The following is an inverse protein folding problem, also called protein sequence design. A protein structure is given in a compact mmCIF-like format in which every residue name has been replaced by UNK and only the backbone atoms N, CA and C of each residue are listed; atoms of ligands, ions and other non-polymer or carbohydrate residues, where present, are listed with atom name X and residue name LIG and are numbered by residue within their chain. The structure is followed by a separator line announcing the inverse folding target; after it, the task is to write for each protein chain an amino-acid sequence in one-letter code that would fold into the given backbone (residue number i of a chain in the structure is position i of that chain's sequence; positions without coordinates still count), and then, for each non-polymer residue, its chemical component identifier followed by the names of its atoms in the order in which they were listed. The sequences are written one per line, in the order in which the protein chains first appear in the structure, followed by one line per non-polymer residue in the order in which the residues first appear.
data_IF_396616790988
#
_entry.id   IF_396616790988
#
_cell.length_a   1.000
_cell.length_b   1.000
_cell.length_c   1.000
_cell.angle_alpha   90.00
_cell.angle_beta   90.00
_cell.angle_gamma   90.00
#
_symmetry.space_group_name_H-M   'P 1'
#
loop_
_entity.id
_entity.type
_entity.pdbx_description
1 polymer ?
#
# COMPACT_ATOMS: atom_id res chain seq x y z
N UNK A 1 57.63 27.48 44.57
CA UNK A 1 56.55 27.04 44.16
C UNK A 1 55.59 27.32 42.29
N UNK A 2 56.15 26.44 42.06
CA UNK A 2 55.76 26.37 40.29
C UNK A 2 54.78 25.77 39.99
N UNK A 3 54.05 26.50 39.30
CA UNK A 3 52.12 25.89 38.81
C UNK A 3 53.12 25.26 37.72
N UNK A 4 52.16 23.90 37.60
CA UNK A 4 52.20 22.86 36.84
C UNK A 4 51.46 22.83 35.78
N UNK A 5 51.30 23.50 34.33
CA UNK A 5 50.65 23.81 33.33
C UNK A 5 50.20 22.22 32.66
N UNK A 6 48.86 22.57 32.60
CA UNK A 6 48.42 20.76 32.27
C UNK A 6 47.76 21.04 30.74
N UNK A 7 48.65 20.87 30.08
CA UNK A 7 48.29 20.29 28.61
C UNK A 7 46.79 19.23 28.05
N UNK A 8 46.30 19.74 28.08
CA UNK A 8 44.79 19.32 27.75
C UNK A 8 45.44 18.97 26.10
N UNK A 9 45.53 17.30 25.95
CA UNK A 9 45.52 16.41 24.35
C UNK A 9 44.38 16.24 24.02
N UNK A 10 43.73 15.82 22.83
CA UNK A 10 42.90 16.30 21.75
C UNK A 10 42.25 14.44 22.17
N UNK A 11 41.34 14.42 22.60
CA UNK A 11 40.20 12.83 22.55
C UNK A 11 40.33 12.60 20.71
N UNK A 12 40.56 11.64 20.57
CA UNK A 12 40.49 11.10 19.17
C UNK A 12 39.69 9.92 19.59
N UNK A 13 38.10 10.00 19.37
CA UNK A 13 36.96 8.83 19.46
C UNK A 13 37.39 8.49 18.66
N UNK A 14 37.98 6.56 18.41
CA UNK A 14 38.00 6.08 17.49
C UNK A 14 36.65 5.16 18.07
N UNK A 15 36.03 4.40 16.73
CA UNK A 15 35.39 3.89 16.39
C UNK A 15 33.78 2.97 17.41
N UNK A 16 33.29 2.44 16.41
CA UNK A 16 32.40 1.58 16.66
C UNK A 16 31.05 1.18 17.48
N UNK A 17 29.70 1.56 17.05
CA UNK A 17 28.48 0.57 17.16
C UNK A 17 27.60 0.62 15.99
N UNK A 18 28.49 -0.19 15.04
CA UNK A 18 27.69 -0.81 13.55
C UNK A 18 26.49 -0.98 14.36
N UNK A 19 25.44 -0.55 14.39
CA UNK A 19 24.09 -0.78 14.31
C UNK A 19 23.67 -1.74 13.26
N UNK A 20 23.61 -2.97 13.89
CA UNK A 20 23.40 -4.43 13.06
C UNK A 20 22.14 -4.43 12.46
N UNK A 21 22.45 -3.71 10.84
CA UNK A 21 21.12 -4.03 10.01
C UNK A 21 20.68 -5.69 10.13
N UNK A 22 19.91 -5.73 10.49
CA UNK A 22 18.73 -7.30 10.33
C UNK A 22 18.81 -7.42 8.81
N UNK A 23 19.22 -8.10 7.83
CA UNK A 23 18.93 -8.32 6.63
C UNK A 23 18.12 -9.40 6.98
N UNK A 24 16.79 -8.72 6.53
CA UNK A 24 15.64 -9.20 5.89
C UNK A 24 15.49 -9.48 4.80
N UNK A 25 15.99 -9.50 3.72
CA UNK A 25 15.80 -9.71 2.32
C UNK A 25 16.11 -8.32 1.39
N UNK A 26 16.77 -8.45 0.28
CA UNK A 26 17.14 -7.72 -0.67
C UNK A 26 16.19 -6.30 -1.03
N UNK A 27 14.99 -6.10 -0.32
CA UNK A 27 14.27 -5.04 -0.85
C UNK A 27 14.55 -3.53 -0.13
N UNK A 28 15.40 -3.29 -1.68
CA UNK A 28 15.63 -1.28 -1.45
C UNK A 28 14.35 -0.63 -1.94
N UNK A 29 13.95 -0.27 -0.26
CA UNK A 29 12.86 0.51 -0.51
C UNK A 29 13.21 1.71 -1.17
N UNK A 30 12.32 2.17 -2.09
CA UNK A 30 13.30 3.68 -2.61
C UNK A 30 12.30 4.62 -2.21
N UNK A 31 12.77 5.29 -1.32
CA UNK A 31 12.03 6.81 -0.59
C UNK A 31 11.07 7.52 -1.56
N UNK A 32 12.03 7.46 -2.41
CA UNK A 32 11.20 8.46 -3.74
C UNK A 32 10.31 7.70 -4.62
N UNK A 33 9.47 6.47 -4.42
CA UNK A 33 9.11 5.89 -5.29
C UNK A 33 7.66 6.60 -5.49
N UNK A 34 7.18 6.50 -6.88
CA UNK A 34 6.33 7.02 -7.13
C UNK A 34 4.98 6.18 -6.17
N UNK A 35 4.09 7.33 -5.79
CA UNK A 35 2.32 6.62 -5.28
C UNK A 35 1.99 5.89 -6.16
N UNK A 36 1.66 5.18 -5.90
CA UNK A 36 0.87 3.78 -6.43
C UNK A 36 -0.63 4.55 -6.76
N UNK A 37 -0.60 4.87 -7.95
CA UNK A 37 -2.27 5.40 -8.77
C UNK A 37 -3.03 4.41 -8.98
N UNK A 38 -3.91 4.75 -8.26
CA UNK A 38 -5.32 3.33 -8.31
C UNK A 38 -5.53 3.38 -9.49
N UNK A 39 -6.06 1.77 -10.53
CA UNK A 39 -5.78 1.13 -11.34
C UNK A 39 -7.25 1.68 -11.61
N UNK A 40 -8.43 1.75 -11.33
CA UNK A 40 -9.40 1.99 -11.51
C UNK A 40 -10.38 3.15 -11.11
N UNK A 41 -10.99 4.13 -12.28
CA UNK A 41 -11.68 5.38 -11.99
C UNK A 41 -13.47 5.21 -11.60
N UNK A 42 -14.08 5.98 -11.55
CA UNK A 42 -15.56 5.98 -11.20
C UNK A 42 -15.97 5.85 -12.09
N UNK A 43 -17.40 5.00 -11.97
CA UNK A 43 -18.46 4.01 -12.81
C UNK A 43 -17.30 3.08 -13.93
N UNK A 44 -16.35 2.77 -13.53
CA UNK A 44 -15.71 1.81 -14.71
C UNK A 44 -16.48 0.62 -13.85
N UNK A 45 -16.57 -0.34 -15.13
CA UNK A 45 -17.05 -1.86 -14.53
C UNK A 45 -15.92 -2.42 -14.47
N UNK A 46 -15.67 -3.48 -13.24
CA UNK A 46 -15.28 -4.41 -12.63
C UNK A 46 -15.96 -5.55 -12.21
N UNK A 47 -14.96 -6.36 -12.41
CA UNK A 47 -15.58 -7.93 -11.93
C UNK A 47 -14.75 -8.67 -10.83
N UNK A 48 -15.00 -9.68 -10.02
CA UNK A 48 -14.39 -9.90 -8.84
C UNK A 48 -15.15 -11.60 -9.07
N UNK A 49 -14.50 -12.50 -8.23
CA UNK A 49 -14.99 -13.97 -7.58
C UNK A 49 -15.60 -13.68 -6.30
N UNK A 50 -17.14 -13.98 -6.60
CA UNK A 50 -17.68 -14.15 -5.23
C UNK A 50 -18.01 -15.80 -5.05
N UNK A 51 -18.06 -16.04 -3.74
CA UNK A 51 -18.57 -17.41 -3.11
C UNK A 51 -20.33 -16.87 -2.92
N UNK A 52 -20.76 -17.25 -3.83
CA UNK A 52 -22.62 -17.44 -2.82
C UNK A 52 -22.78 -18.79 -3.18
N UNK A 53 -23.54 -19.65 -1.41
CA UNK A 53 -24.02 -20.55 -1.46
C UNK A 53 -22.62 -21.98 -2.22
N UNK A 54 -21.69 -21.84 -1.76
CA UNK A 54 -20.85 -22.61 -1.76
C UNK A 54 -20.05 -22.92 -3.39
N UNK A 55 -20.53 -22.03 -4.42
CA UNK A 55 -20.51 -21.92 -5.50
C UNK A 55 -19.68 -20.66 -5.92
N UNK A 56 -18.59 -21.16 -7.16
CA UNK A 56 -18.22 -19.47 -6.92
C UNK A 56 -18.66 -18.55 -8.43
N UNK A 57 -18.70 -17.68 -8.34
CA UNK A 57 -19.28 -17.00 -9.19
C UNK A 57 -19.33 -15.67 -9.80
N UNK A 58 -19.02 -15.00 -11.04
CA UNK A 58 -18.16 -13.64 -11.25
C UNK A 58 -19.53 -12.84 -10.77
N UNK A 59 -18.83 -11.83 -9.96
CA UNK A 59 -20.10 -10.96 -9.64
C UNK A 59 -19.35 -9.51 -10.58
N UNK A 60 -20.50 -8.91 -11.37
CA UNK A 60 -19.87 -7.52 -12.11
C UNK A 60 -20.03 -6.65 -11.37
N UNK A 61 -19.63 -5.73 -11.41
CA UNK A 61 -19.98 -3.89 -10.57
C UNK A 61 -19.26 -2.82 -11.33
N UNK A 62 -19.98 -1.87 -10.65
CA UNK A 62 -19.25 -0.47 -11.16
C UNK A 62 -18.72 -0.11 -9.97
N UNK A 63 -17.56 0.84 -10.32
CA UNK A 63 -16.94 1.86 -9.01
C UNK A 63 -17.58 2.66 -8.59
N UNK A 64 -17.98 3.04 -7.29
CA UNK A 64 -19.15 3.99 -7.09
C UNK A 64 -17.48 5.26 -6.56
N UNK A 65 -16.81 5.05 -5.46
CA UNK A 65 -15.75 5.92 -4.55
C UNK A 65 -14.63 5.03 -4.52
N UNK A 66 -13.53 5.65 -4.72
CA UNK A 66 -11.91 4.82 -4.72
C UNK A 66 -11.31 5.96 -3.44
N UNK A 67 -10.56 5.05 -2.63
CA UNK A 67 -9.33 5.30 -1.86
C UNK A 67 -8.47 4.84 -1.56
N UNK A 68 -7.49 5.42 -1.33
CA UNK A 68 -6.25 5.01 -0.96
C UNK A 68 -6.30 4.35 0.68
N UNK A 69 -6.11 3.20 0.90
CA UNK A 69 -5.84 2.88 2.19
C UNK A 69 -4.91 3.91 3.05
N UNK A 70 -5.29 3.61 4.62
CA UNK A 70 -4.88 4.32 5.46
C UNK A 70 -3.34 4.11 5.66
N UNK A 71 -3.15 2.51 5.20
CA UNK A 71 -1.37 2.69 5.18
C UNK A 71 -0.50 2.84 3.82
N UNK A 72 -1.42 3.42 3.48
CA UNK A 72 -0.50 4.18 1.86
C UNK A 72 -0.76 3.13 0.86
N UNK A 73 -0.42 1.67 0.97
CA UNK A 73 0.12 0.78 0.77
C UNK A 73 -0.78 -0.60 -0.62
N UNK A 74 -2.02 0.02 -0.59
CA UNK A 74 -3.57 -0.16 -1.55
C UNK A 74 -4.35 0.69 -1.64
N UNK A 75 -4.75 0.66 -2.85
CA UNK A 75 -6.14 1.16 -3.21
C UNK A 75 -7.41 0.39 -2.90
N UNK A 76 -8.56 1.10 -2.47
CA UNK A 76 -9.80 0.53 -2.39
C UNK A 76 -11.04 1.15 -2.95
N UNK A 77 -12.07 0.18 -3.69
CA UNK A 77 -13.03 0.86 -4.09
C UNK A 77 -14.39 0.00 -3.60
N UNK A 78 -15.29 1.15 -3.52
CA UNK A 78 -16.98 0.66 -3.05
C UNK A 78 -17.68 0.53 -4.74
N UNK A 79 -18.17 -0.27 -4.10
CA UNK A 79 -18.53 -0.80 -5.65
C UNK A 79 -20.13 -0.86 -5.33
N UNK A 80 -20.90 -1.00 -6.88
CA UNK A 80 -22.00 -1.18 -7.20
C UNK A 80 -22.72 -1.59 -7.92
N UNK A 81 -23.73 -2.72 -7.50
CA UNK A 81 -24.37 -3.20 -8.82
C UNK A 81 -24.96 -2.78 -9.54
N UNK A 82 -25.70 -3.26 -10.88
CA UNK A 82 -26.06 -3.20 -12.22
C UNK A 82 -27.35 -1.89 -11.70
N UNK A 83 -28.40 -2.22 -10.65
CA UNK A 83 -29.49 -1.47 -9.79
C UNK A 83 -28.64 -0.51 -8.96
N UNK A 84 -27.59 0.03 -9.02
CA UNK A 84 -26.87 0.91 -8.34
C UNK A 84 -26.77 0.77 -6.77
N UNK A 85 -27.68 -0.33 -6.34
CA UNK A 85 -26.93 -0.78 -5.03
C UNK A 85 -25.87 -0.86 -4.06
N UNK A 86 -25.60 -0.46 -2.93
CA UNK A 86 -23.52 -0.64 -2.43
C UNK A 86 -23.82 -2.21 -2.52
N UNK A 87 -22.32 -2.63 -2.61
CA UNK A 87 -22.13 -4.10 -2.55
C UNK A 87 -21.94 -4.28 -1.00
N UNK A 88 -22.12 -5.02 -0.93
CA UNK A 88 -22.41 -5.23 1.04
C UNK A 88 -22.26 -3.86 2.08
N UNK A 89 -22.99 -3.16 1.60
CA UNK A 89 -23.58 -2.06 2.48
C UNK A 89 -22.72 -1.18 2.36
N UNK A 90 -21.64 -1.26 1.03
CA UNK A 90 -20.84 -0.39 1.04
C UNK A 90 -19.43 -0.67 1.33
N UNK A 91 -19.15 -2.00 1.67
CA UNK A 91 -17.79 -2.73 1.42
C UNK A 91 -16.43 -2.13 0.47
N UNK A 92 -15.56 -1.79 1.25
CA UNK A 92 -14.60 -1.45 0.34
C UNK A 92 -13.44 -2.83 -0.13
N UNK A 93 -13.81 -2.40 -1.49
CA UNK A 93 -12.82 -4.57 -2.22
C UNK A 93 -11.45 -3.40 -2.41
N UNK A 94 -10.39 -4.25 -2.03
CA UNK A 94 -9.29 -4.05 -2.45
C UNK A 94 -8.70 -4.29 -4.00
N UNK A 95 -7.82 -3.25 -4.96
CA UNK A 95 -7.87 -2.98 -5.70
C UNK A 95 -7.59 -4.59 -6.52
N UNK A 96 -6.79 -5.24 -5.61
CA UNK A 96 -6.16 -6.58 -6.21
C UNK A 96 -7.03 -7.72 -6.45
N UNK A 97 -8.57 -7.91 -6.26
CA UNK A 97 -8.99 -8.66 -5.88
C UNK A 97 -10.48 -8.23 -7.30
N UNK A 98 -10.23 -7.06 -7.86
CA UNK A 98 -11.07 -6.72 -8.86
C UNK A 98 -10.36 -6.75 -10.39
N UNK A 99 -10.89 -6.99 -11.42
CA UNK A 99 -10.47 -6.70 -12.61
C UNK A 99 -11.56 -5.95 -13.46
N UNK A 100 -10.56 -5.18 -14.51
CA UNK A 100 -11.31 -4.33 -15.52
C UNK A 100 -12.25 -5.20 -16.61
N UNK A 101 -13.71 -5.22 -16.53
CA UNK A 101 -14.42 -6.24 -18.04
C UNK A 101 -13.97 -5.48 -18.96
N UNK A 102 -12.86 -6.20 -19.74
CA UNK A 102 -12.76 -5.59 -20.92
C UNK A 102 -14.02 -5.55 -21.35
N UNK A 103 -14.59 -4.38 -22.06
CA UNK A 103 -14.93 -4.19 -23.56
C UNK A 103 -14.08 -4.72 -24.92
N UNK A 104 -14.91 -6.47 -25.34
CA UNK A 104 -14.59 -6.49 -26.62
C UNK A 104 -15.61 -5.42 -27.56
N UNK A 105 -14.65 -4.58 -28.16
CA UNK A 105 -14.69 -3.45 -29.29
C UNK A 105 -15.42 -4.30 -30.63
#
# INVERSE_FOLDING_TARGET
MAPIELQDQPVQGSDAEKEEVREKSGVVLNPNAPDQSGRYGKLDVVHMAMIANGVRTKGTFSVSKARRHSSGAFYEYQLQDGYGNPYKNGAWVREKDLRLEQKHS
#
